data_IF_699464336272
#
_entry.id   IF_699464336272
#
_cell.length_a   1.000
_cell.length_b   1.000
_cell.length_c   1.000
_cell.angle_alpha   90.00
_cell.angle_beta   90.00
_cell.angle_gamma   90.00
#
_symmetry.space_group_name_H-M   'P 1'
#
loop_
_entity.id
_entity.type
_entity.pdbx_description
1 polymer ?
#
# COMPACT_ATOMS: atom_id res chain seq x y z
N UNK A 1 -27.62 32.51 1.37
CA UNK A 1 -29.21 32.43 1.05
C UNK A 1 -29.08 31.06 0.70
N UNK A 2 -29.48 30.22 0.59
CA UNK A 2 -29.11 28.14 0.50
C UNK A 2 -30.75 28.84 -0.35
N UNK A 3 -30.35 28.32 -1.60
CA UNK A 3 -31.88 27.76 -2.90
C UNK A 3 -31.89 26.07 -1.93
N UNK A 4 -33.01 25.76 -1.22
CA UNK A 4 -33.22 24.57 -0.97
C UNK A 4 -33.94 24.28 -2.70
N UNK A 5 -33.03 23.30 -2.91
CA UNK A 5 -33.02 22.72 -4.40
C UNK A 5 -34.14 21.76 -4.17
N UNK A 6 -35.06 22.03 -4.25
CA UNK A 6 -36.57 20.78 -4.46
C UNK A 6 -35.77 19.62 -5.01
N UNK A 7 -36.05 18.69 -3.98
CA UNK A 7 -35.58 17.02 -4.85
C UNK A 7 -36.22 16.54 -5.65
N UNK A 8 -37.45 16.65 -5.67
CA UNK A 8 -38.56 16.60 -6.35
C UNK A 8 -38.24 17.29 -7.72
N UNK A 9 -38.50 16.54 -8.69
CA UNK A 9 -37.92 16.77 -10.28
C UNK A 9 -37.74 16.13 -11.24
N UNK A 10 -37.51 16.51 -12.72
CA UNK A 10 -37.88 15.62 -13.59
C UNK A 10 -35.92 15.80 -14.33
N UNK A 11 -35.32 14.89 -14.08
CA UNK A 11 -34.30 14.85 -14.50
C UNK A 11 -34.11 14.09 -15.84
N UNK A 12 -33.02 14.35 -16.50
CA UNK A 12 -32.15 13.40 -17.42
C UNK A 12 -31.47 12.07 -16.62
N UNK A 13 -31.53 10.97 -16.84
CA UNK A 13 -30.98 9.84 -16.20
C UNK A 13 -30.19 9.10 -16.96
N UNK A 14 -28.46 8.26 -16.07
CA UNK A 14 -27.72 8.01 -16.77
C UNK A 14 -28.05 6.27 -16.00
N UNK A 15 -28.38 5.25 -17.00
CA UNK A 15 -28.62 3.88 -16.27
C UNK A 15 -26.43 3.37 -15.81
N UNK A 16 -26.03 3.12 -15.06
CA UNK A 16 -24.79 2.86 -14.76
C UNK A 16 -24.93 0.96 -14.44
N UNK A 17 -24.19 0.77 -15.56
CA UNK A 17 -23.91 -0.75 -15.80
C UNK A 17 -22.62 -1.78 -14.56
N UNK A 18 -21.63 -0.90 -14.27
CA UNK A 18 -20.70 -1.61 -13.50
C UNK A 18 -20.27 -0.87 -12.70
N UNK A 19 -21.10 -0.16 -12.48
CA UNK A 19 -21.11 1.01 -10.79
C UNK A 19 -21.50 1.16 -10.50
N UNK A 20 -21.82 1.24 -8.82
CA UNK A 20 -22.50 1.86 -8.37
C UNK A 20 -21.79 3.46 -7.23
N UNK A 21 -22.81 4.28 -7.04
CA UNK A 21 -21.69 5.12 -7.12
C UNK A 21 -22.68 6.29 -5.37
N UNK A 22 -22.28 5.72 -4.31
CA UNK A 22 -23.30 6.34 -2.98
C UNK A 22 -22.97 8.16 -3.11
N UNK A 23 -24.09 8.69 -2.35
CA UNK A 23 -23.34 9.53 -2.16
C UNK A 23 -22.28 10.55 -1.65
N UNK A 24 -21.93 11.97 -1.58
CA UNK A 24 -20.72 12.65 -0.45
C UNK A 24 -19.35 12.98 -1.26
N UNK A 25 -18.92 12.17 -1.82
CA UNK A 25 -17.96 12.31 -2.55
C UNK A 25 -18.24 12.85 -4.64
N UNK A 26 -17.01 13.22 -4.80
CA UNK A 26 -16.60 13.87 -6.68
C UNK A 26 -15.65 12.54 -7.03
N UNK A 27 -16.58 12.27 -8.18
CA UNK A 27 -15.88 11.01 -8.94
C UNK A 27 -16.25 10.95 -10.31
N UNK A 28 -15.03 10.55 -11.47
CA UNK A 28 -14.82 10.28 -12.64
C UNK A 28 -16.07 8.73 -13.12
N UNK A 29 -17.27 9.46 -14.34
CA UNK A 29 -17.72 8.09 -14.72
C UNK A 29 -17.66 8.61 -16.37
N UNK A 30 -16.73 7.27 -16.99
CA UNK A 30 -17.18 7.07 -17.94
C UNK A 30 -18.26 7.15 -18.70
N UNK A 31 -18.41 7.39 -19.67
CA UNK A 31 -19.70 7.89 -20.51
C UNK A 31 -19.34 7.66 -21.88
N UNK A 32 -20.02 6.43 -22.93
CA UNK A 32 -19.82 6.24 -24.27
C UNK A 32 -21.34 5.99 -24.72
N UNK A 33 -21.89 6.02 -24.39
CA UNK A 33 -23.58 5.80 -24.89
C UNK A 33 -24.13 6.85 -26.03
N UNK A 34 -24.50 6.98 -26.64
CA UNK A 34 -25.15 8.09 -27.30
C UNK A 34 -26.49 8.34 -26.65
N UNK A 35 -26.88 7.70 -25.71
CA UNK A 35 -27.87 8.41 -25.01
C UNK A 35 -27.92 9.27 -23.71
N UNK A 36 -26.75 8.36 -23.16
CA UNK A 36 -26.09 9.17 -21.98
C UNK A 36 -25.44 10.06 -22.42
N UNK A 37 -24.64 10.54 -23.68
CA UNK A 37 -24.24 11.86 -24.32
C UNK A 37 -25.41 12.61 -24.62
N UNK A 38 -26.33 12.33 -24.66
CA UNK A 38 -27.23 13.78 -25.25
C UNK A 38 -28.22 13.66 -23.73
N UNK A 39 -27.67 13.00 -22.75
CA UNK A 39 -28.45 13.34 -21.71
C UNK A 39 -27.70 14.31 -20.93
N UNK A 40 -26.22 13.85 -20.84
CA UNK A 40 -25.13 15.20 -20.13
C UNK A 40 -25.58 16.50 -21.07
N UNK A 41 -25.80 16.69 -22.86
CA UNK A 41 -25.60 17.31 -23.32
C UNK A 41 -26.96 18.35 -22.68
N UNK A 42 -28.01 17.70 -22.61
CA UNK A 42 -29.16 18.23 -22.19
C UNK A 42 -28.95 18.87 -21.06
N UNK A 43 -28.49 17.78 -19.62
CA UNK A 43 -28.08 18.65 -18.38
C UNK A 43 -27.92 20.13 -18.00
N UNK A 44 -26.64 19.87 -19.30
CA UNK A 44 -25.30 21.00 -19.01
C UNK A 44 -26.10 22.45 -19.39
N UNK A 45 -27.34 22.61 -20.26
CA UNK A 45 -28.31 23.35 -20.44
C UNK A 45 -28.66 23.85 -19.55
N UNK A 46 -29.60 23.09 -19.00
CA UNK A 46 -30.13 23.63 -17.69
C UNK A 46 -29.73 23.23 -16.17
N UNK A 47 -29.76 23.06 -15.08
CA UNK A 47 -29.18 22.95 -14.08
C UNK A 47 -27.74 21.77 -13.64
N UNK A 48 -27.42 21.18 -14.70
CA UNK A 48 -25.95 20.52 -14.23
C UNK A 48 -26.38 19.41 -13.72
N UNK A 49 -27.75 18.97 -13.17
CA UNK A 49 -28.07 17.93 -12.76
C UNK A 49 -28.67 16.62 -13.39
N UNK A 50 -28.31 15.34 -12.91
CA UNK A 50 -28.59 14.72 -13.53
C UNK A 50 -29.15 13.12 -12.52
N UNK A 51 -29.47 12.37 -12.59
CA UNK A 51 -29.93 11.16 -12.21
C UNK A 51 -28.91 9.66 -12.42
N UNK A 52 -27.93 9.60 -11.82
CA UNK A 52 -27.86 7.75 -11.91
C UNK A 52 -28.39 6.66 -11.20
N UNK A 53 -28.53 6.00 -12.15
CA UNK A 53 -29.45 4.44 -11.52
C UNK A 53 -28.64 3.31 -11.93
N UNK A 54 -28.30 2.57 -10.57
CA UNK A 54 -27.70 1.50 -11.04
C UNK A 54 -28.71 0.13 -12.16
N UNK A 55 -28.27 -0.63 -13.20
CA UNK A 55 -28.81 -1.66 -13.66
C UNK A 55 -29.03 -2.46 -13.34
N UNK A 56 -30.11 -3.64 -12.60
CA UNK A 56 -30.47 -4.52 -11.78
C UNK A 56 -29.84 -5.62 -12.71
N UNK A 57 -29.61 -5.30 -14.26
CA UNK A 57 -28.86 -6.33 -15.01
C UNK A 57 -28.09 -5.93 -16.14
N UNK A 58 -26.46 -5.82 -15.82
CA UNK A 58 -25.18 -4.81 -16.41
C UNK A 58 -25.65 -5.82 -18.40
N UNK A 59 -26.07 -6.79 -18.29
CA UNK A 59 -26.11 -7.10 -19.68
C UNK A 59 -26.90 -6.70 -20.41
N UNK A 60 -27.90 -5.77 -20.06
CA UNK A 60 -28.75 -5.14 -20.98
C UNK A 60 -28.00 -3.87 -21.67
N UNK A 61 -28.81 -3.73 -22.69
CA UNK A 61 -27.92 -2.85 -23.03
C UNK A 61 -28.82 -1.26 -23.63
N UNK A 62 -29.84 -1.48 -23.75
CA UNK A 62 -30.88 -0.32 -23.86
C UNK A 62 -32.16 -0.56 -22.39
N UNK A 63 -31.69 -0.31 -21.23
CA UNK A 63 -32.52 -0.99 -20.51
C UNK A 63 -33.59 -0.03 -20.14
N UNK A 64 -35.46 -0.49 -19.89
CA UNK A 64 -36.29 0.14 -19.35
C UNK A 64 -36.51 0.23 -18.03
N UNK A 65 -37.60 1.07 -17.61
CA UNK A 65 -38.45 1.20 -16.07
C UNK A 65 -37.98 -0.27 -15.10
N UNK A 66 -37.87 -1.36 -15.93
CA UNK A 66 -37.75 -2.70 -15.27
C UNK A 66 -36.61 -3.21 -14.77
N UNK A 67 -35.56 -2.92 -15.76
CA UNK A 67 -34.54 -3.01 -15.81
C UNK A 67 -33.66 -2.16 -15.05
N UNK A 68 -34.05 -1.08 -14.08
CA UNK A 68 -33.50 -0.29 -13.08
C UNK A 68 -34.09 -0.10 -12.29
N UNK A 69 -32.83 0.05 -10.94
CA UNK A 69 -33.40 0.42 -9.98
C UNK A 69 -34.13 1.37 -9.05
N UNK A 70 -35.52 0.89 -8.33
CA UNK A 70 -35.81 2.28 -7.80
C UNK A 70 -35.29 3.69 -7.27
N UNK A 71 -34.00 3.20 -6.63
CA UNK A 71 -33.04 3.87 -6.09
C UNK A 71 -32.22 4.36 -6.99
N UNK A 72 -31.70 5.38 -6.79
CA UNK A 72 -30.84 6.22 -7.51
C UNK A 72 -30.13 7.23 -6.84
N UNK A 73 -28.96 7.91 -7.32
CA UNK A 73 -28.36 9.35 -6.71
C UNK A 73 -28.47 10.67 -7.81
N UNK A 74 -28.85 11.20 -7.13
CA UNK A 74 -29.20 13.01 -7.56
C UNK A 74 -27.87 12.88 -7.82
N UNK A 75 -26.96 13.59 -8.59
CA UNK A 75 -26.05 14.38 -9.21
C UNK A 75 -25.68 15.44 -9.87
N UNK A 76 -24.05 16.53 -9.71
CA UNK A 76 -24.53 17.32 -10.50
C UNK A 76 -23.17 17.56 -11.30
N UNK A 77 -23.05 17.62 -12.61
CA UNK A 77 -22.05 17.21 -13.75
C UNK A 77 -21.37 18.85 -13.45
N UNK A 78 -19.68 18.61 -12.59
CA UNK A 78 -18.77 19.24 -12.56
C UNK A 78 -18.06 19.32 -13.74
N UNK A 79 -17.43 18.80 -14.46
CA UNK A 79 -16.68 18.79 -15.38
C UNK A 79 -17.13 17.72 -16.34
N UNK A 80 -16.86 17.65 -18.04
CA UNK A 80 -16.82 16.77 -18.78
C UNK A 80 -15.56 17.15 -19.85
N UNK A 81 -15.52 15.57 -20.12
CA UNK A 81 -13.40 15.62 -20.61
C UNK A 81 -13.53 14.74 -21.50
N UNK A 82 -13.79 15.23 -23.12
CA UNK A 82 -13.46 14.30 -24.22
C UNK A 82 -12.33 13.82 -24.41
N UNK A 83 -12.34 12.52 -24.33
CA UNK A 83 -10.67 11.67 -25.15
C UNK A 83 -11.08 11.46 -26.31
N UNK A 84 -11.84 11.18 -26.77
CA UNK A 84 -12.08 10.58 -28.37
C UNK A 84 -13.51 10.90 -28.95
N UNK A 85 -13.93 10.95 -30.31
CA UNK A 85 -15.55 10.69 -30.65
C UNK A 85 -16.03 9.73 -29.93
N UNK A 86 -17.39 10.18 -29.50
CA UNK A 86 -17.94 9.06 -28.39
C UNK A 86 -17.31 8.42 -26.72
N UNK A 87 -16.37 9.24 -26.60
CA UNK A 87 -15.55 8.72 -25.14
C UNK A 87 -15.96 10.04 -24.26
N UNK A 88 -16.74 9.90 -23.32
CA UNK A 88 -16.01 11.21 -22.64
C UNK A 88 -16.21 10.41 -20.84
N UNK A 89 -15.38 11.23 -20.26
CA UNK A 89 -15.20 10.93 -19.14
C UNK A 89 -15.82 12.49 -18.32
N UNK A 90 -16.85 12.27 -17.35
CA UNK A 90 -17.65 13.42 -16.51
C UNK A 90 -17.47 13.08 -15.06
N UNK A 91 -16.95 14.11 -14.61
CA UNK A 91 -16.83 14.41 -13.27
C UNK A 91 -18.03 14.72 -12.83
N UNK A 92 -18.77 14.31 -11.92
CA UNK A 92 -19.88 13.99 -11.09
C UNK A 92 -19.34 14.53 -9.23
N UNK A 93 -20.40 15.08 -9.24
CA UNK A 93 -20.76 15.52 -7.54
C UNK A 93 -21.86 14.43 -6.77
N UNK A 94 -21.80 13.66 -6.03
CA UNK A 94 -22.61 13.03 -5.90
C UNK A 94 -23.71 13.35 -4.98
N UNK A 95 -25.09 13.78 -4.51
CA UNK A 95 -25.31 14.74 -3.81
C UNK A 95 -26.09 13.35 -2.58
N UNK A 96 -27.20 13.05 -3.23
CA UNK A 96 -28.05 12.54 -2.25
C UNK A 96 -28.44 11.65 -2.74
N UNK A 97 -29.38 10.46 -2.21
CA UNK A 97 -30.33 9.18 -2.78
C UNK A 97 -31.58 9.79 -3.09
N UNK A 98 -31.79 9.35 -4.04
CA UNK A 98 -33.57 9.77 -4.22
C UNK A 98 -34.20 8.65 -4.96
N UNK A 99 -35.84 8.82 -4.69
CA UNK A 99 -36.55 7.67 -5.60
C UNK A 99 -36.66 8.06 -6.72
N UNK A 100 -36.76 6.56 -7.67
CA UNK A 100 -37.43 6.95 -9.09
C UNK A 100 -38.58 6.61 -9.13
N UNK A 101 -39.87 7.87 -9.69
CA UNK A 101 -41.38 7.33 -9.21
C UNK A 101 -41.51 6.95 -10.82
N UNK A 102 -41.42 7.44 -11.89
CA UNK A 102 -41.92 7.08 -12.98
C UNK A 102 -40.34 7.48 -14.10
N UNK A 103 -40.39 6.78 -15.38
CA UNK A 103 -39.31 6.92 -16.28
C UNK A 103 -40.85 7.44 -17.17
N UNK A 104 -40.44 9.13 -17.58
CA UNK A 104 -41.09 10.28 -18.01
C UNK A 104 -40.56 9.95 -19.60
N UNK A 105 -39.71 10.06 -19.93
CA UNK A 105 -39.34 9.92 -21.54
C UNK A 105 -38.46 8.98 -21.47
N UNK A 106 -38.29 8.48 -22.92
CA UNK A 106 -37.18 7.06 -23.00
C UNK A 106 -36.01 7.26 -24.08
N UNK A 107 -36.56 8.16 -25.06
CA UNK A 107 -35.89 8.86 -26.61
C UNK A 107 -35.83 10.46 -26.22
N UNK A 108 -34.78 11.11 -26.65
CA UNK A 108 -34.10 10.27 -27.05
C UNK A 108 -32.58 10.21 -25.92
N UNK A 109 -32.98 10.20 -24.93
CA UNK A 109 -32.26 9.73 -23.58
C UNK A 109 -33.96 9.72 -22.67
N UNK A 110 -33.26 8.67 -21.43
CA UNK A 110 -34.44 8.99 -20.20
C UNK A 110 -34.55 9.65 -19.56
N UNK A 111 -35.69 9.94 -19.00
CA UNK A 111 -35.96 11.01 -18.25
C UNK A 111 -36.96 10.39 -17.27
N UNK A 112 -36.21 10.59 -15.57
CA UNK A 112 -36.89 9.94 -14.70
C UNK A 112 -37.61 11.22 -13.56
N UNK A 113 -38.93 11.02 -13.36
CA UNK A 113 -39.37 12.24 -12.07
C UNK A 113 -39.13 11.35 -10.72
N UNK A 114 -38.46 12.08 -10.13
CA UNK A 114 -37.83 12.01 -9.07
C UNK A 114 -38.04 12.28 -7.62
N UNK A 115 -38.43 11.30 -6.51
CA UNK A 115 -38.77 11.83 -4.68
C UNK A 115 -37.43 12.00 -4.16
N UNK A 116 -37.80 12.72 -2.86
CA UNK A 116 -36.81 12.64 -1.32
C UNK A 116 -36.79 11.00 -1.30
N UNK A 117 -35.85 10.42 -1.03
CA UNK A 117 -35.55 9.13 -0.29
C UNK A 117 -36.01 9.41 1.23
N UNK A 118 -36.70 8.88 1.59
CA UNK A 118 -37.57 8.92 3.28
C UNK A 118 -36.52 7.61 3.99
N UNK A 119 -35.77 8.03 4.48
CA UNK A 119 -34.95 7.38 5.60
C UNK A 119 -36.01 6.60 6.62
N UNK A 120 -36.02 5.32 7.06
CA UNK A 120 -36.53 5.02 8.14
C UNK A 120 -35.32 4.21 8.83
N UNK A 121 -35.82 3.90 10.41
CA UNK A 121 -35.10 3.37 11.35
C UNK A 121 -35.91 2.69 12.23
N UNK A 122 -36.16 1.61 12.96
CA UNK A 122 -36.43 0.53 13.64
C UNK A 122 -35.86 0.10 14.49
N UNK A 123 -35.21 0.90 14.82
CA UNK A 123 -34.17 0.35 15.89
C UNK A 123 -34.56 2.20 16.82
N UNK A 124 -34.25 2.09 18.19
CA UNK A 124 -34.12 3.33 19.00
C UNK A 124 -33.03 3.74 18.86
N UNK A 125 -33.26 5.29 19.45
CA UNK A 125 -32.06 6.39 19.24
C UNK A 125 -31.48 6.35 19.93
N UNK A 126 -30.85 5.13 21.21
CA UNK A 126 -29.78 4.83 21.90
C UNK A 126 -28.96 4.20 20.80
N UNK A 127 -29.82 3.09 20.61
CA UNK A 127 -29.05 2.14 19.09
C UNK A 127 -28.34 2.82 17.95
N UNK A 128 -29.40 3.88 17.46
CA UNK A 128 -28.14 4.48 16.10
C UNK A 128 -27.30 5.29 16.64
N UNK A 129 -27.58 6.11 18.01
CA UNK A 129 -25.84 6.81 18.15
C UNK A 129 -25.08 5.92 18.35
N UNK A 130 -24.97 5.14 19.51
CA UNK A 130 -23.95 4.00 19.80
C UNK A 130 -23.26 3.58 18.21
N UNK A 131 -23.98 2.75 17.53
CA UNK A 131 -23.64 1.88 16.27
C UNK A 131 -22.99 3.18 15.27
N UNK A 132 -23.27 4.15 15.43
CA UNK A 132 -23.07 6.17 14.27
C UNK A 132 -21.84 5.95 15.06
N UNK A 133 -21.94 6.51 16.41
CA UNK A 133 -20.47 6.39 16.66
C UNK A 133 -19.28 5.21 16.87
N UNK A 134 -19.52 4.02 16.42
CA UNK A 134 -18.65 2.84 16.24
C UNK A 134 -18.50 2.78 14.81
N UNK A 135 -19.13 3.37 14.05
CA UNK A 135 -19.24 3.20 12.33
C UNK A 135 -18.07 4.72 12.42
N UNK A 136 -18.29 5.63 12.99
CA UNK A 136 -17.46 6.98 12.77
C UNK A 136 -15.83 6.69 13.60
N UNK A 137 -15.95 5.62 14.48
CA UNK A 137 -14.46 5.51 15.42
C UNK A 137 -13.68 4.64 13.87
N UNK A 138 -14.08 3.64 13.00
CA UNK A 138 -13.71 2.77 12.09
C UNK A 138 -13.44 4.01 11.06
N UNK A 139 -14.05 4.81 11.06
CA UNK A 139 -13.89 5.69 9.40
C UNK A 139 -12.51 6.18 9.80
N UNK A 140 -12.80 6.97 10.93
CA UNK A 140 -11.69 7.79 11.80
C UNK A 140 -9.94 6.96 12.14
N UNK A 141 -10.22 5.92 11.74
CA UNK A 141 -9.26 4.90 11.90
C UNK A 141 -7.90 4.85 10.42
N UNK A 142 -9.05 4.32 9.37
CA UNK A 142 -9.37 4.37 7.81
C UNK A 142 -9.00 5.89 7.69
N UNK A 143 -9.41 6.83 7.80
CA UNK A 143 -8.79 7.92 6.98
C UNK A 143 -7.68 8.91 7.74
N UNK A 144 -7.25 8.27 9.17
CA UNK A 144 -6.15 8.72 9.77
C UNK A 144 -4.72 7.99 9.19
N UNK A 145 -4.72 7.01 8.60
CA UNK A 145 -3.71 6.07 7.73
C UNK A 145 -3.31 6.60 6.33
N UNK A 146 -4.56 6.90 5.90
CA UNK A 146 -4.93 7.82 4.96
C UNK A 146 -3.67 8.90 4.42
N UNK A 147 -3.76 9.45 5.17
CA UNK A 147 -3.45 11.04 5.49
C UNK A 147 -1.93 11.11 6.15
N UNK A 148 -1.52 10.04 6.99
CA UNK A 148 -0.26 10.01 7.44
C UNK A 148 0.67 9.23 5.97
N UNK A 149 0.42 9.04 4.96
CA UNK A 149 1.18 8.42 3.63
C UNK A 149 1.07 9.60 2.89
N UNK A 150 0.35 10.66 2.48
CA UNK A 150 0.29 12.32 1.79
C UNK A 150 1.18 12.47 2.53
N UNK A 151 1.76 13.00 3.68
CA UNK A 151 2.64 13.74 4.35
C UNK A 151 4.22 12.86 3.97
N UNK A 152 4.16 11.77 4.27
CA UNK A 152 5.81 11.11 3.86
C UNK A 152 5.83 11.04 2.65
N UNK A 153 4.95 10.62 1.61
CA UNK A 153 5.28 10.18 -0.04
C UNK A 153 5.35 11.59 -0.80
N UNK A 154 5.25 13.00 -0.47
CA UNK A 154 5.75 14.50 -1.15
C UNK A 154 6.94 13.97 -1.34
N UNK A 155 7.93 13.10 -0.53
CA UNK A 155 9.43 13.20 -0.61
C UNK A 155 10.00 11.98 -1.57
N UNK A 156 9.06 10.76 -2.19
CA UNK A 156 9.76 10.13 -3.08
C UNK A 156 8.89 9.80 -4.18
N UNK A 157 9.15 10.22 -5.02
CA UNK A 157 8.37 9.48 -6.61
C UNK A 157 8.86 8.55 -6.99
N UNK A 158 7.31 7.51 -6.25
CA UNK A 158 7.67 6.41 -7.31
C UNK A 158 6.10 6.06 -7.18
N UNK A 159 5.87 5.52 -8.60
CA UNK A 159 4.30 5.33 -9.52
C UNK A 159 4.01 3.50 -8.50
N UNK A 160 3.92 3.80 -7.26
CA UNK A 160 2.99 2.33 -7.22
C UNK A 160 1.17 2.75 -7.18
N UNK A 161 0.99 2.45 -8.43
CA UNK A 161 -0.54 2.26 -8.41
C UNK A 161 -1.25 1.36 -7.59
N UNK A 162 -1.40 1.48 -6.38
CA UNK A 162 -2.38 0.47 -5.42
C UNK A 162 -2.85 1.73 -4.61
N UNK A 163 -4.52 1.46 -5.49
CA UNK A 163 -6.00 1.81 -4.77
C UNK A 163 -5.79 2.93 -3.59
N UNK A 164 -5.33 4.15 -3.68
CA UNK A 164 -5.62 5.18 -2.96
C UNK A 164 -7.02 5.36 -2.80
N UNK A 165 -7.53 5.62 -1.28
CA UNK A 165 -9.15 5.59 -1.38
C UNK A 165 -9.37 6.93 -1.90
N UNK A 166 -10.95 6.80 -3.13
CA UNK A 166 -11.02 7.91 -3.81
C UNK A 166 -12.04 8.74 -3.22
N UNK A 167 -11.45 9.14 -1.34
CA UNK A 167 -11.90 10.04 -0.61
C UNK A 167 -11.14 11.27 -0.07
N UNK A 168 -11.56 12.39 -0.77
CA UNK A 168 -10.81 13.66 0.55
C UNK A 168 -11.51 13.94 1.41
N UNK A 169 -11.79 12.74 2.35
CA UNK A 169 -12.53 13.32 3.95
C UNK A 169 -11.31 13.63 4.62
N UNK A 170 -11.56 14.90 5.55
CA UNK A 170 -10.50 15.11 6.20
C UNK A 170 -10.66 14.37 7.80
N UNK A 171 -10.33 14.28 8.95
CA UNK A 171 -10.60 13.80 10.19
C UNK A 171 -11.55 14.54 10.95
N UNK A 172 -11.96 16.26 10.66
CA UNK A 172 -12.33 16.90 10.93
C UNK A 172 -13.91 16.97 9.92
N UNK A 173 -13.83 16.52 8.86
CA UNK A 173 -14.81 16.31 8.09
C UNK A 173 -15.97 15.18 8.79
N UNK A 174 -14.89 14.05 9.00
CA UNK A 174 -15.95 12.84 9.36
C UNK A 174 -16.32 13.21 10.80
N UNK A 175 -15.90 14.05 11.78
CA UNK A 175 -16.41 14.21 12.90
C UNK A 175 -17.73 15.00 12.91
N UNK A 176 -17.60 15.99 11.88
CA UNK A 176 -19.08 17.19 11.66
C UNK A 176 -19.97 15.98 11.37
N UNK A 177 -19.78 15.36 10.66
CA UNK A 177 -21.08 14.61 10.26
C UNK A 177 -21.76 14.09 11.38
N UNK A 178 -23.25 14.36 10.81
CA UNK A 178 -24.46 14.19 12.30
C UNK A 178 -25.08 12.96 11.64
N UNK A 179 -25.18 13.19 10.54
CA UNK A 179 -26.37 12.01 9.90
C UNK A 179 -25.73 10.89 9.46
N UNK A 180 -26.22 9.80 10.06
CA UNK A 180 -25.62 8.26 9.86
C UNK A 180 -25.69 7.78 8.65
N UNK A 181 -26.76 8.21 8.07
CA UNK A 181 -27.20 7.65 6.41
C UNK A 181 -25.86 8.19 5.36
N UNK A 182 -25.47 9.30 5.69
CA UNK A 182 -24.04 10.38 5.38
C UNK A 182 -22.92 9.93 5.90
N UNK A 183 -22.74 9.10 7.01
CA UNK A 183 -21.52 8.51 7.55
C UNK A 183 -21.47 7.50 6.59
N UNK A 184 -22.32 6.42 6.50
CA UNK A 184 -22.17 5.26 5.91
C UNK A 184 -21.85 5.63 4.35
N UNK A 185 -22.63 6.57 4.13
CA UNK A 185 -22.06 7.04 2.13
C UNK A 185 -20.82 7.54 2.31
N UNK A 186 -19.92 8.51 3.48
CA UNK A 186 -19.17 8.80 3.25
C UNK A 186 -17.86 7.96 3.45
N UNK A 187 -18.08 6.86 3.86
CA UNK A 187 -17.41 5.45 4.36
C UNK A 187 -16.73 4.87 3.07
N UNK A 188 -17.56 4.46 2.46
CA UNK A 188 -17.64 3.17 1.09
C UNK A 188 -16.46 3.75 0.23
N UNK A 189 -16.21 5.12 0.05
CA UNK A 189 -15.66 5.30 -1.25
C UNK A 189 -13.60 4.78 -0.47
N UNK A 190 -13.61 4.72 0.78
CA UNK A 190 -12.94 4.20 1.50
C UNK A 190 -12.46 2.44 1.72
N UNK A 191 -13.59 1.82 0.77
CA UNK A 191 -13.70 0.57 1.47
C UNK A 191 -14.07 -0.25 -0.30
N UNK A 192 -13.25 -1.46 -0.43
CA UNK A 192 -13.08 -2.04 -1.72
C UNK A 192 -14.34 -3.17 -1.42
N UNK A 193 -15.97 -2.86 -1.68
CA UNK A 193 -17.01 -3.62 -2.17
C UNK A 193 -17.19 -3.67 -3.07
N UNK A 194 -17.68 -4.90 -2.92
CA UNK A 194 -18.36 -5.73 -4.77
C UNK A 194 -19.68 -4.90 -4.84
N UNK A 195 -20.08 -4.74 -5.90
CA UNK A 195 -21.59 -4.28 -6.57
C UNK A 195 -22.58 -4.36 -5.67
N UNK A 196 -22.69 -5.93 -5.56
CA UNK A 196 -24.11 -5.68 -5.38
C UNK A 196 -24.30 -5.63 -3.90
N UNK A 197 -23.07 -5.18 -2.67
CA UNK A 197 -22.46 -4.54 -1.71
C UNK A 197 -23.07 -3.04 -1.56
N UNK A 198 -22.32 -2.16 -2.80
CA UNK A 198 -22.38 -1.34 -2.82
C UNK A 198 -24.33 -0.44 -3.05
N UNK A 199 -24.65 -1.52 -4.28
CA UNK A 199 -26.23 -1.94 -4.46
C UNK A 199 -27.05 -1.46 -3.33
N UNK A 200 -26.86 -2.51 -2.59
CA UNK A 200 -27.90 -3.03 -1.19
C UNK A 200 -27.44 -1.68 -0.34
N UNK A 201 -26.43 -1.10 -0.28
CA UNK A 201 -26.09 0.13 0.93
C UNK A 201 -26.74 0.94 0.04
N UNK A 202 -27.36 1.44 -1.35
CA UNK A 202 -27.93 2.66 -2.10
C UNK A 202 -29.16 2.60 -1.86
N UNK A 203 -29.74 0.98 -1.42
CA UNK A 203 -31.57 0.82 -1.74
C UNK A 203 -31.76 0.57 -0.45
N UNK A 204 -30.97 -0.21 0.52
CA UNK A 204 -31.35 0.09 2.03
C UNK A 204 -31.99 1.51 2.64
N UNK A 205 -33.28 1.19 3.14
CA UNK A 205 -34.10 2.58 3.47
C UNK A 205 -33.70 2.82 4.54
N UNK A 206 -33.44 1.66 5.72
CA UNK A 206 -33.64 1.55 7.26
C UNK A 206 -31.58 1.79 7.84
N UNK A 207 -31.48 2.79 8.01
CA UNK A 207 -30.64 3.47 8.42
C UNK A 207 -29.77 2.36 9.27
N UNK A 208 -30.54 1.66 10.67
CA UNK A 208 -29.71 1.37 11.32
C UNK A 208 -29.16 -0.39 10.33
N UNK A 209 -29.70 -0.81 9.56
CA UNK A 209 -29.26 -1.89 8.86
C UNK A 209 -27.85 -1.66 7.76
N UNK A 210 -28.51 0.04 7.39
CA UNK A 210 -27.03 0.28 6.52
C UNK A 210 -25.74 0.14 7.39
N UNK A 211 -25.76 0.73 8.50
CA UNK A 211 -25.06 1.20 9.65
C UNK A 211 -23.93 -0.61 9.59
N UNK A 212 -25.29 -1.28 10.21
CA UNK A 212 -24.80 -2.62 10.30
C UNK A 212 -24.19 -3.67 9.40
N UNK A 213 -24.56 -3.32 8.36
CA UNK A 213 -23.77 -4.00 6.92
C UNK A 213 -22.56 -3.01 6.47
N UNK A 214 -22.23 -1.76 7.27
CA UNK A 214 -20.67 -1.59 6.40
C UNK A 214 -19.84 -1.29 7.40
N UNK A 215 -20.29 -2.08 9.03
CA UNK A 215 -18.95 -2.62 9.90
C UNK A 215 -18.09 -3.55 9.75
N UNK A 216 -18.80 -4.42 8.95
CA UNK A 216 -17.48 -5.75 8.77
C UNK A 216 -16.66 -5.16 8.30
N UNK A 217 -16.92 -4.59 6.91
CA UNK A 217 -15.83 -3.88 6.17
C UNK A 217 -15.04 -2.76 6.33
N UNK A 218 -15.47 -2.00 7.45
CA UNK A 218 -14.85 -0.82 7.83
C UNK A 218 -13.42 -1.35 9.03
N UNK A 219 -14.44 -2.49 10.03
CA UNK A 219 -13.33 -2.88 10.75
C UNK A 219 -12.33 -3.75 10.42
N UNK A 220 -12.57 -4.45 9.04
CA UNK A 220 -11.60 -5.23 8.33
C UNK A 220 -10.70 -4.14 7.77
N UNK A 221 -10.89 -3.57 6.93
CA UNK A 221 -10.22 -2.06 6.33
C UNK A 221 -9.29 -1.63 7.79
N UNK A 222 -10.11 -0.84 9.07
CA UNK A 222 -9.33 -0.39 9.91
C UNK A 222 -8.12 -1.58 10.11
N UNK A 223 -8.07 -2.68 10.95
CA UNK A 223 -7.53 -4.06 11.19
C UNK A 223 -6.39 -3.87 9.88
N UNK A 224 -6.35 -4.05 8.47
CA UNK A 224 -5.79 -4.50 7.49
C UNK A 224 -4.59 -3.00 8.13
N UNK A 225 -4.95 -1.83 7.91
CA UNK A 225 -4.46 -0.19 8.01
C UNK A 225 -3.30 -0.86 9.32
N UNK A 226 -4.23 -1.18 10.35
CA UNK A 226 -2.95 -0.97 11.70
C UNK A 226 -2.04 -2.31 11.33
N UNK A 227 -2.23 -3.70 10.71
CA UNK A 227 -1.34 -4.41 11.19
C UNK A 227 -0.07 -3.81 10.00
N UNK A 228 -0.39 -3.52 8.80
CA UNK A 228 0.74 -2.83 7.96
C UNK A 228 0.90 -1.59 8.75
N UNK A 229 0.92 -0.79 9.51
CA UNK A 229 1.40 0.23 10.40
C UNK A 229 2.52 -0.56 11.56
N UNK A 230 2.28 -1.35 11.99
CA UNK A 230 2.75 -2.66 12.63
C UNK A 230 3.90 -3.54 12.28
N UNK A 231 3.39 -3.45 11.09
CA UNK A 231 5.00 -4.50 10.30
C UNK A 231 5.76 -3.18 9.66
N UNK A 232 5.03 -2.14 9.51
CA UNK A 232 5.99 -1.10 8.89
C UNK A 232 7.28 -0.59 10.15
N UNK A 233 6.06 -0.05 11.32
CA UNK A 233 7.68 0.17 12.23
C UNK A 233 8.21 -1.10 12.95
N UNK A 234 8.20 -2.75 12.78
CA UNK A 234 8.75 -3.16 12.57
C UNK A 234 10.37 -3.44 11.73
N UNK A 235 9.72 -3.14 10.48
CA UNK A 235 11.04 -2.95 9.75
C UNK A 235 11.91 -2.08 9.65
N UNK A 236 11.39 -0.73 9.75
CA UNK A 236 12.04 0.04 10.15
C UNK A 236 13.09 -0.15 11.56
N UNK A 237 12.54 0.12 12.44
CA UNK A 237 13.35 -0.58 13.68
C UNK A 237 14.18 -1.73 13.03
N UNK A 238 14.43 -2.63 12.65
CA UNK A 238 15.36 -3.81 12.13
C UNK A 238 16.59 -2.93 10.81
N UNK A 239 15.75 -2.61 10.42
CA UNK A 239 16.68 -1.88 8.95
C UNK A 239 17.40 -0.44 9.43
N UNK A 240 16.47 0.17 10.92
CA UNK A 240 17.32 1.23 11.39
C UNK A 240 18.90 0.91 12.48
N UNK A 241 18.45 -0.44 12.89
CA UNK A 241 19.50 -1.24 13.59
C UNK A 241 20.79 -1.64 12.48
N UNK A 242 20.69 -2.25 11.51
CA UNK A 242 21.36 -2.56 10.00
C UNK A 242 21.84 -1.87 9.57
N UNK A 243 21.54 -0.63 9.28
CA UNK A 243 21.89 0.59 8.85
C UNK A 243 22.95 1.28 10.01
N UNK A 244 22.97 1.43 11.12
CA UNK A 244 23.84 1.87 12.05
C UNK A 244 24.75 1.06 12.38
N UNK A 245 24.36 -0.24 11.92
CA UNK A 245 25.70 -1.15 12.18
C UNK A 245 26.65 -1.15 10.84
N UNK A 246 26.38 -1.14 9.65
CA UNK A 246 26.50 -0.50 8.04
C UNK A 246 27.33 0.42 8.17
N UNK A 247 27.02 1.48 8.90
CA UNK A 247 27.84 3.11 9.11
C UNK A 247 28.56 2.69 10.41
N UNK A 248 28.65 2.19 10.99
CA UNK A 248 29.65 1.69 11.79
C UNK A 248 31.01 1.27 11.53
N UNK A 249 30.79 0.47 10.71
CA UNK A 249 31.65 -0.51 10.01
C UNK A 249 32.37 0.53 9.00
N UNK A 250 31.80 1.02 8.23
CA UNK A 250 32.27 1.73 7.15
C UNK A 250 33.19 2.89 8.34
N UNK A 251 32.61 3.29 8.95
CA UNK A 251 33.84 4.25 9.90
C UNK A 251 34.56 3.49 10.14
N UNK A 252 34.77 2.54 10.59
CA UNK A 252 35.68 1.80 11.28
C UNK A 252 36.73 1.87 10.06
N UNK A 253 36.20 0.96 8.99
CA UNK A 253 36.88 0.74 7.76
C UNK A 253 38.04 2.27 7.39
N UNK A 254 37.47 3.47 7.46
CA UNK A 254 37.52 4.71 6.76
C UNK A 254 38.50 5.23 7.88
N UNK A 255 38.84 4.90 9.61
CA UNK A 255 39.38 5.01 10.28
C UNK A 255 40.99 4.53 9.86
N UNK A 256 40.77 2.77 9.86
CA UNK A 256 41.70 1.74 9.84
C UNK A 256 42.66 2.74 8.33
N UNK A 257 41.84 3.14 7.47
CA UNK A 257 42.18 3.66 5.66
C UNK A 257 43.46 4.93 5.98
N UNK A 258 42.48 5.51 7.64
CA UNK A 258 43.14 6.99 7.31
C UNK A 258 44.41 6.66 8.70
N UNK A 259 44.46 5.23 9.56
CA UNK A 259 45.50 5.04 10.65
C UNK A 259 46.92 4.56 9.73
N UNK A 260 46.64 3.92 8.11
CA UNK A 260 47.43 3.47 7.49
C UNK A 260 47.68 1.50 7.62
N UNK A 261 46.66 1.43 8.31
CA UNK A 261 46.37 -0.38 8.97
C UNK A 261 46.47 -1.13 7.42
N UNK A 262 46.46 -0.86 6.38
CA UNK A 262 45.92 -1.48 5.24
C UNK A 262 46.98 -2.38 4.76
N UNK A 263 48.66 -2.19 5.14
CA UNK A 263 49.57 -3.07 4.64
C UNK A 263 49.67 -4.09 5.87
N UNK A 264 49.40 -4.06 6.95
CA UNK A 264 49.43 -5.42 7.76
C UNK A 264 48.69 -6.16 8.00
N UNK A 265 47.03 -6.36 7.40
CA UNK A 265 46.19 -7.26 7.09
C UNK A 265 46.40 -7.89 5.48
N UNK A 266 46.93 -7.54 4.44
CA UNK A 266 47.60 -8.36 3.52
C UNK A 266 48.37 -9.29 4.02
N UNK A 267 49.26 -8.91 4.48
CA UNK A 267 50.80 -10.25 4.69
C UNK A 267 49.84 -11.34 5.65
N UNK A 268 48.96 -11.11 6.77
CA UNK A 268 48.30 -12.20 7.72
C UNK A 268 47.05 -12.44 6.83
N UNK A 269 46.87 -12.55 5.98
CA UNK A 269 45.88 -13.22 4.81
C UNK A 269 46.69 -14.38 3.65
N UNK A 270 47.72 -13.37 2.95
CA UNK A 270 48.81 -14.25 2.57
C UNK A 270 49.59 -15.58 3.26
N UNK A 271 49.65 -15.22 4.57
CA UNK A 271 50.16 -16.13 5.49
C UNK A 271 49.08 -17.21 5.36
N UNK A 272 47.98 -16.87 6.41
CA UNK A 272 46.85 -17.35 6.43
C UNK A 272 46.39 -18.58 4.91
N UNK A 273 46.31 -18.58 4.23
CA UNK A 273 46.71 -19.55 2.87
C UNK A 273 47.58 -20.41 2.55
N UNK A 274 48.67 -19.63 2.80
CA UNK A 274 49.95 -20.61 3.29
C UNK A 274 49.76 -21.90 4.18
N UNK A 275 49.32 -21.64 5.17
CA UNK A 275 48.90 -22.05 6.41
C UNK A 275 48.21 -23.40 5.85
N UNK A 276 47.10 -22.80 5.26
CA UNK A 276 45.95 -24.28 4.48
C UNK A 276 46.44 -24.85 3.54
N UNK A 277 47.10 -24.21 2.68
CA UNK A 277 47.77 -25.18 1.47
C UNK A 277 48.96 -25.90 1.64
N UNK A 278 49.60 -25.55 3.39
CA UNK A 278 50.73 -26.82 3.61
C UNK A 278 50.32 -28.04 3.47
N UNK A 279 50.92 -28.75 3.76
CA UNK A 279 50.83 -30.62 3.97
C UNK A 279 51.37 -30.60 5.22
N UNK A 280 50.92 -29.82 6.27
CA UNK A 280 51.79 -29.87 7.61
C UNK A 280 51.08 -31.04 8.38
N UNK A 281 50.90 -31.40 9.98
CA UNK A 281 50.03 -32.23 10.58
C UNK A 281 48.96 -31.18 11.46
N UNK A 282 48.37 -31.82 11.61
CA UNK A 282 47.42 -30.95 12.40
C UNK A 282 47.94 -30.02 13.55
N UNK A 283 49.25 -31.29 14.25
CA UNK A 283 49.34 -30.37 15.60
C UNK A 283 49.62 -29.05 15.33
N UNK A 284 50.39 -29.06 14.39
CA UNK A 284 51.42 -27.87 13.79
C UNK A 284 50.52 -27.06 12.95
N UNK A 285 49.97 -27.43 12.38
CA UNK A 285 48.54 -26.01 11.87
C UNK A 285 48.41 -25.53 12.92
N UNK A 286 47.49 -25.65 14.10
CA UNK A 286 46.93 -25.49 15.18
C UNK A 286 47.69 -24.41 15.94
N UNK A 287 49.34 -24.50 16.19
CA UNK A 287 50.68 -23.92 16.23
C UNK A 287 50.41 -23.13 15.41
N UNK A 288 50.29 -22.77 14.04
CA UNK A 288 51.04 -21.89 12.94
C UNK A 288 49.46 -20.96 13.08
N UNK A 289 48.23 -21.21 13.07
CA UNK A 289 47.19 -20.83 13.32
C UNK A 289 47.42 -19.73 14.66
N UNK A 290 47.41 -20.43 15.71
CA UNK A 290 47.40 -19.68 17.24
C UNK A 290 48.44 -18.24 16.90
N UNK A 291 49.82 -18.86 16.26
CA UNK A 291 50.70 -17.78 15.93
C UNK A 291 50.20 -16.81 15.20
N UNK A 292 49.59 -16.66 13.72
CA UNK A 292 48.88 -15.64 13.35
C UNK A 292 47.83 -14.94 13.70
N UNK A 293 46.67 -15.49 14.39
CA UNK A 293 46.09 -15.17 15.47
C UNK A 293 46.45 -13.93 16.26
N UNK A 294 47.93 -14.24 17.14
CA UNK A 294 48.48 -13.42 18.24
C UNK A 294 49.08 -12.20 17.04
N UNK A 295 49.89 -12.63 15.76
CA UNK A 295 50.65 -11.72 14.74
C UNK A 295 49.47 -10.25 14.39
N UNK A 296 48.10 -11.08 14.36
CA UNK A 296 46.93 -10.50 14.01
C UNK A 296 46.48 -9.06 14.88
N UNK A 297 47.09 -9.12 15.99
CA UNK A 297 46.24 -8.43 17.13
C UNK A 297 47.84 -7.71 17.62
N UNK A 298 48.98 -7.57 16.87
CA UNK A 298 49.93 -6.33 17.49
C UNK A 298 50.45 -5.78 16.22
N UNK A 299 50.83 -4.45 16.63
CA UNK A 299 51.04 -3.41 15.82
C UNK A 299 52.76 -4.20 14.79
N UNK A 300 52.36 -3.66 13.31
CA UNK A 300 53.71 -4.26 12.47
C UNK A 300 55.13 -4.01 12.90
N UNK A 301 55.02 -2.41 13.67
CA UNK A 301 56.36 -2.11 14.08
C UNK A 301 56.43 -2.94 15.25
N UNK A 302 56.04 -3.46 16.01
CA UNK A 302 56.43 -4.51 17.42
C UNK A 302 57.62 -5.48 17.07
N UNK A 303 58.62 -5.47 17.59
CA UNK A 303 59.96 -6.62 17.48
C UNK A 303 59.25 -8.29 17.61
N UNK A 304 57.71 -8.06 18.47
CA UNK A 304 57.19 -9.18 18.56
C UNK A 304 56.47 -9.81 17.32
N UNK A 305 56.03 -8.68 17.01
CA UNK A 305 55.51 -8.91 15.38
C UNK A 305 56.49 -9.80 14.62
N UNK A 306 57.53 -9.32 14.42
CA UNK A 306 58.30 -9.55 13.51
C UNK A 306 58.79 -11.37 13.94
N UNK A 307 59.17 -11.69 15.09
CA UNK A 307 59.42 -13.12 15.86
C UNK A 307 58.52 -13.91 15.94
N UNK A 308 56.63 -13.67 15.80
CA UNK A 308 55.41 -14.46 15.36
C UNK A 308 55.91 -14.60 13.61
N UNK A 309 56.22 -13.52 12.97
CA UNK A 309 56.08 -13.36 11.22
C UNK A 309 57.33 -14.53 11.29
N UNK A 310 58.59 -14.56 11.55
CA UNK A 310 59.43 -15.29 11.48
C UNK A 310 59.22 -16.75 11.87
N UNK A 311 58.44 -17.21 12.66
CA UNK A 311 57.88 -18.05 13.37
C UNK A 311 57.51 -19.21 12.63
N UNK A 312 55.97 -17.87 12.50
CA UNK A 312 55.16 -18.93 11.00
C UNK A 312 56.03 -18.94 9.52
N UNK A 313 56.70 -18.28 9.32
CA UNK A 313 57.34 -18.52 7.89
C UNK A 313 58.52 -19.81 8.18
N UNK A 314 58.85 -19.68 9.29
CA UNK A 314 59.74 -20.99 9.52
C UNK A 314 59.15 -22.63 8.91
N UNK A 315 58.17 -22.16 10.01
CA UNK A 315 57.01 -23.62 9.97
C UNK A 315 56.71 -23.60 8.21
N UNK A 316 56.37 -22.56 7.76
CA UNK A 316 55.73 -22.92 5.93
C UNK A 316 56.79 -23.57 4.93
N UNK A 317 58.73 -22.96 5.86
CA UNK A 317 59.36 -23.46 5.03
C UNK A 317 59.78 -25.09 5.00
N UNK A 318 59.41 -25.77 5.95
CA UNK A 318 59.93 -27.11 6.20
C UNK A 318 58.76 -27.95 5.54
N UNK A 319 59.44 -29.00 4.80
CA UNK A 319 58.93 -29.73 3.28
C UNK A 319 57.75 -30.60 4.10
N UNK A 320 57.25 -30.58 4.51
CA UNK A 320 56.09 -31.45 5.35
C UNK A 320 55.90 -32.55 4.09
N UNK A 321 56.04 -33.66 4.60
CA UNK A 321 55.98 -34.83 3.99
C UNK A 321 56.60 -34.88 2.48
N UNK A 322 57.69 -34.88 2.49
CA UNK A 322 59.03 -34.71 1.62
C UNK A 322 59.74 -35.81 2.73
N UNK A 323 60.32 -36.90 2.21
CA UNK A 323 61.43 -37.67 2.63
C UNK A 323 62.20 -37.97 1.32
N UNK A 324 63.22 -38.20 1.70
CA UNK A 324 64.26 -38.69 1.02
C UNK A 324 64.28 -40.19 0.85
N UNK A 325 64.82 -41.01 -0.32
CA UNK A 325 64.70 -42.23 -0.29
C UNK A 325 66.19 -42.97 0.25
N UNK A 326 65.57 -43.60 1.81
CA UNK A 326 66.54 -43.85 2.24
C UNK A 326 67.96 -45.05 1.52
N UNK A 327 69.37 -44.46 1.59
CA UNK A 327 70.21 -45.26 1.27
C UNK A 327 71.25 -46.17 1.97
N UNK A 328 70.18 -47.81 1.98
CA UNK A 328 70.51 -48.71 2.98
C UNK A 328 71.58 -49.66 2.19
N UNK A 329 72.57 -48.77 1.82
CA UNK A 329 73.91 -49.17 1.77
C UNK A 329 74.98 -49.64 2.33
N UNK A 330 75.16 -50.42 3.18
CA UNK A 330 76.15 -50.80 4.87
C UNK A 330 77.26 -50.64 3.56
N UNK A 331 78.23 -51.06 2.28
CA UNK A 331 78.91 -51.25 2.03
C UNK A 331 80.29 -49.22 1.30
N UNK A 332 78.64 -48.84 0.96
CA UNK A 332 78.73 -47.21 0.61
C UNK A 332 78.71 -46.32 2.11
N UNK A 333 78.24 -47.25 3.03
CA UNK A 333 78.60 -46.11 4.29
C UNK A 333 79.58 -46.46 4.83
N UNK A 334 80.57 -47.33 4.48
CA UNK A 334 81.89 -47.60 5.18
C UNK A 334 83.54 -47.18 4.22
N UNK A 335 82.67 -46.04 3.49
CA UNK A 335 83.62 -45.44 2.67
C UNK A 335 83.72 -43.96 3.01
N UNK A 336 82.86 -43.56 3.62
CA UNK A 336 82.09 -42.54 4.01
C UNK A 336 83.22 -42.11 5.52
#
# INVERSE_FOLDING_TARGET
MSKHTETAGQYPVIPLRTEVQLPGHVGPLEIGREASVRAIEAATRDDNLIVIIPQKNPAVRDPGQRDLHEVGVRAEIVQVVKHSPGRFTCVMRFLERVHIDALVATEPFLVASVSVLQSSSSATAEQLIATTAKVRDYLLAVVTDAQTKENKSSSDSSKESHNQPRGELTRAQVQSIVDPDKLVDSAAPYLELERDDLTNLLIETDTMKRLERIIPSLERQATVLRLRADIGAELEGESSLTHRERVLRDRMRQIQEELGEQDDNAEIDELRKKIEDSKMSDEVRAVAKKQLSRMSQMASSSPEYNIARTYVENLLEIPWNQFTDDRLDVSAARAI
#
